data_IF_804543142318
#
_entry.id   IF_804543142318
#
_cell.length_a   1.000
_cell.length_b   1.000
_cell.length_c   1.000
_cell.angle_alpha   90.00
_cell.angle_beta   90.00
_cell.angle_gamma   90.00
#
_symmetry.space_group_name_H-M   'P 1'
#
loop_
_entity.id
_entity.type
_entity.pdbx_description
1 polymer ?
#
# COMPACT_ATOMS: atom_id res chain seq x y z
N UNK A 1 -27.22 -6.36 3.36
CA UNK A 1 -27.52 -7.98 3.02
C UNK A 1 -27.71 -8.37 1.64
N UNK A 2 -27.51 -7.09 1.00
CA UNK A 2 -27.66 -7.56 -1.00
C UNK A 2 -26.26 -7.46 -1.21
N UNK A 3 -25.46 -6.73 -1.11
CA UNK A 3 -24.01 -6.66 -1.96
C UNK A 3 -23.31 -7.79 -1.31
N UNK A 4 -23.26 -8.61 -0.68
CA UNK A 4 -22.55 -9.60 0.06
C UNK A 4 -22.82 -10.99 -1.45
N UNK A 5 -24.28 -11.03 -1.41
CA UNK A 5 -24.88 -11.90 -2.17
C UNK A 5 -24.56 -11.32 -3.58
N UNK A 6 -24.87 -10.60 -4.00
CA UNK A 6 -24.59 -9.99 -5.16
C UNK A 6 -22.66 -10.81 -5.83
N UNK A 7 -21.89 -10.11 -4.97
CA UNK A 7 -20.41 -10.53 -5.36
C UNK A 7 -20.58 -11.94 -4.99
N UNK A 8 -21.22 -12.73 -4.15
CA UNK A 8 -20.88 -13.85 -4.11
C UNK A 8 -20.99 -14.97 -5.53
N UNK A 9 -22.75 -14.60 -5.83
CA UNK A 9 -23.08 -15.16 -7.05
C UNK A 9 -21.64 -14.73 -8.17
N UNK A 10 -21.50 -13.45 -8.62
CA UNK A 10 -20.57 -13.04 -9.66
C UNK A 10 -19.26 -14.08 -9.38
N UNK A 11 -18.45 -14.03 -8.06
CA UNK A 11 -17.52 -14.95 -8.25
C UNK A 11 -18.08 -16.46 -8.54
N UNK A 12 -19.00 -17.08 -7.82
CA UNK A 12 -19.59 -18.28 -8.31
C UNK A 12 -19.49 -18.50 -9.82
N UNK A 13 -20.23 -17.78 -10.88
CA UNK A 13 -20.11 -17.78 -11.85
C UNK A 13 -19.06 -17.72 -12.67
N UNK A 14 -17.69 -16.97 -12.08
CA UNK A 14 -16.34 -16.14 -12.96
C UNK A 14 -15.69 -17.78 -12.52
N UNK A 15 -16.07 -18.45 -11.12
CA UNK A 15 -15.43 -19.59 -11.10
C UNK A 15 -15.61 -20.40 -11.87
N UNK A 16 -17.22 -20.79 -12.39
CA UNK A 16 -17.33 -22.38 -12.99
C UNK A 16 -16.90 -21.77 -14.69
N UNK A 17 -17.26 -20.26 -15.00
CA UNK A 17 -16.56 -19.87 -16.18
C UNK A 17 -14.82 -20.44 -16.72
N UNK A 18 -14.11 -19.97 -15.27
CA UNK A 18 -12.97 -20.65 -15.19
C UNK A 18 -12.43 -22.33 -15.37
N UNK A 19 -13.13 -22.73 -14.69
CA UNK A 19 -13.19 -24.10 -14.53
C UNK A 19 -13.72 -25.01 -15.99
N UNK A 20 -14.29 -24.02 -16.70
CA UNK A 20 -15.19 -24.55 -17.98
C UNK A 20 -14.08 -24.54 -18.73
N UNK A 21 -13.45 -23.26 -19.28
CA UNK A 21 -12.41 -23.06 -19.94
C UNK A 21 -10.78 -23.75 -19.60
N UNK A 22 -10.84 -24.11 -18.53
CA UNK A 22 -9.51 -24.90 -17.58
C UNK A 22 -9.80 -26.73 -18.35
N UNK A 23 -10.70 -27.13 -18.49
CA UNK A 23 -10.86 -28.24 -18.49
C UNK A 23 -11.42 -28.34 -20.49
N UNK A 24 -11.69 -27.05 -20.90
CA UNK A 24 -11.65 -27.10 -22.46
C UNK A 24 -10.26 -27.30 -23.01
N UNK A 25 -9.33 -26.93 -22.25
CA UNK A 25 -7.58 -26.78 -22.63
C UNK A 25 -7.11 -28.15 -22.85
N UNK A 26 -7.85 -28.85 -21.24
CA UNK A 26 -6.89 -29.89 -21.21
C UNK A 26 -7.63 -31.30 -22.11
N UNK A 27 -8.22 -30.82 -22.40
CA UNK A 27 -9.38 -31.69 -23.78
C UNK A 27 -8.20 -31.17 -25.05
N UNK A 28 -7.59 -30.30 -25.28
CA UNK A 28 -6.55 -30.19 -26.46
C UNK A 28 -7.34 -28.63 -27.00
N UNK A 29 -8.28 -27.91 -26.59
CA UNK A 29 -8.64 -26.78 -27.22
C UNK A 29 -7.55 -25.36 -26.76
N UNK A 30 -6.55 -25.55 -27.40
CA UNK A 30 -5.81 -24.24 -27.02
C UNK A 30 -5.93 -22.83 -27.16
N UNK A 31 -7.10 -22.56 -28.14
CA UNK A 31 -7.94 -21.41 -28.05
C UNK A 31 -8.78 -20.79 -27.25
N UNK A 32 -8.31 -21.69 -25.94
CA UNK A 32 -9.58 -21.26 -25.05
C UNK A 32 -8.04 -20.65 -24.19
N UNK A 33 -7.22 -20.32 -23.98
CA UNK A 33 -6.18 -20.01 -23.52
C UNK A 33 -6.37 -18.60 -23.17
N UNK A 34 -6.86 -18.09 -23.80
CA UNK A 34 -6.71 -16.18 -24.37
C UNK A 34 -8.37 -15.94 -23.34
N UNK A 35 -9.44 -16.94 -23.68
CA UNK A 35 -10.29 -16.68 -23.09
C UNK A 35 -10.13 -16.70 -21.76
N UNK A 36 -9.47 -17.83 -20.86
CA UNK A 36 -9.09 -18.01 -19.88
C UNK A 36 -8.29 -17.01 -18.98
N UNK A 37 -7.59 -16.39 -19.90
CA UNK A 37 -7.02 -14.92 -19.17
C UNK A 37 -7.63 -13.74 -19.39
N UNK A 38 -8.81 -13.74 -20.13
CA UNK A 38 -9.49 -12.40 -19.63
C UNK A 38 -10.54 -12.94 -18.84
N UNK A 39 -10.77 -13.87 -18.21
CA UNK A 39 -11.45 -14.50 -17.16
C UNK A 39 -10.61 -14.03 -15.90
N UNK A 40 -9.16 -14.28 -15.91
CA UNK A 40 -8.33 -13.86 -15.09
C UNK A 40 -8.28 -12.51 -14.93
N UNK A 41 -8.42 -11.73 -15.76
CA UNK A 41 -7.92 -10.30 -15.77
C UNK A 41 -9.09 -9.48 -15.22
N UNK A 42 -10.43 -9.81 -15.60
CA UNK A 42 -11.81 -9.80 -15.26
C UNK A 42 -12.28 -10.01 -13.43
N UNK A 43 -11.29 -11.29 -12.98
CA UNK A 43 -11.63 -11.62 -11.80
C UNK A 43 -11.00 -10.26 -10.70
N UNK A 44 -9.14 -10.45 -11.23
CA UNK A 44 -8.73 -9.56 -10.28
C UNK A 44 -9.03 -8.38 -10.42
N UNK A 45 -9.07 -7.61 -11.59
CA UNK A 45 -10.05 -6.18 -11.71
C UNK A 45 -11.20 -6.07 -10.73
N UNK A 46 -11.91 -6.86 -10.26
CA UNK A 46 -13.21 -7.00 -9.61
C UNK A 46 -12.29 -6.85 -7.93
N UNK A 47 -11.47 -7.77 -8.05
CA UNK A 47 -11.05 -8.03 -6.65
C UNK A 47 -10.67 -7.02 -6.12
N UNK A 48 -9.68 -6.24 -7.02
CA UNK A 48 -8.67 -5.28 -6.69
C UNK A 48 -9.72 -3.65 -6.85
N UNK A 49 -10.84 -3.62 -7.53
CA UNK A 49 -11.91 -2.62 -7.35
C UNK A 49 -12.45 -2.34 -6.57
N UNK A 50 -12.74 -3.96 -5.96
CA UNK A 50 -13.71 -4.11 -4.35
C UNK A 50 -13.03 -3.88 -3.39
N UNK A 51 -11.49 -3.87 -3.19
CA UNK A 51 -10.78 -3.92 -2.06
C UNK A 51 -10.24 -2.48 -1.70
N UNK A 52 -10.66 -2.01 -2.64
CA UNK A 52 -10.52 -0.34 -2.77
C UNK A 52 -11.95 0.28 -2.11
N UNK A 53 -12.81 -0.45 -2.74
CA UNK A 53 -14.28 0.76 -3.02
C UNK A 53 -14.50 0.46 -1.34
N UNK A 54 -14.48 -1.11 -1.24
CA UNK A 54 -14.81 -1.48 0.24
C UNK A 54 -13.55 -1.16 1.67
N UNK A 55 -12.37 -0.63 1.44
CA UNK A 55 -11.03 -0.12 2.45
C UNK A 55 -11.74 1.26 2.27
N UNK A 56 -12.14 2.15 1.38
CA UNK A 56 -13.02 3.58 1.33
C UNK A 56 -14.02 3.48 1.88
N UNK A 57 -15.09 2.86 1.75
CA UNK A 57 -16.19 2.46 2.41
C UNK A 57 -16.13 2.87 3.95
N UNK A 58 -15.50 1.71 4.48
CA UNK A 58 -15.04 0.98 5.38
C UNK A 58 -14.11 2.21 6.41
N UNK A 59 -13.36 3.04 5.80
CA UNK A 59 -12.70 3.98 5.81
C UNK A 59 -13.18 4.91 6.56
N UNK A 60 -14.32 5.44 5.76
CA UNK A 60 -15.18 6.95 5.93
C UNK A 60 -16.82 6.85 6.23
N UNK A 61 -17.04 5.52 6.77
CA UNK A 61 -18.27 5.43 7.15
C UNK A 61 -18.13 4.83 9.33
N UNK A 62 -16.23 4.78 9.07
CA UNK A 62 -16.13 4.37 10.43
C UNK A 62 -15.28 5.57 11.80
N UNK A 63 -15.92 6.16 12.09
CA UNK A 63 -15.21 7.29 12.75
C UNK A 63 -13.78 6.91 13.92
N UNK A 64 -13.77 5.79 14.01
CA UNK A 64 -12.64 5.44 14.65
C UNK A 64 -11.53 4.99 14.08
N UNK A 65 -11.93 4.29 12.83
CA UNK A 65 -10.60 3.86 11.61
C UNK A 65 -10.63 5.23 10.78
N UNK A 66 -11.35 5.92 10.53
CA UNK A 66 -11.20 7.40 9.63
C UNK A 66 -10.02 7.94 11.02
N UNK A 67 -10.28 8.13 12.25
CA UNK A 67 -9.05 8.83 12.82
C UNK A 67 -8.06 8.65 13.50
N UNK A 68 -7.82 6.85 12.91
CA UNK A 68 -6.77 6.02 13.26
C UNK A 68 -5.79 6.46 12.26
N UNK A 69 -6.35 6.37 10.92
CA UNK A 69 -5.63 6.60 9.87
C UNK A 69 -5.00 8.23 10.02
N UNK A 70 -5.65 8.90 9.85
CA UNK A 70 -5.31 10.05 9.80
C UNK A 70 -4.33 10.43 10.70
N UNK A 71 -4.54 10.12 12.11
CA UNK A 71 -3.13 10.44 13.03
C UNK A 71 -2.16 9.50 12.63
N UNK A 72 -2.38 8.32 11.53
CA UNK A 72 -0.61 7.52 11.33
C UNK A 72 -0.60 8.34 10.43
N UNK A 73 -1.01 8.94 8.95
CA UNK A 73 -1.05 9.63 8.11
C UNK A 73 -0.58 10.68 8.82
N UNK A 74 -1.62 11.60 9.09
CA UNK A 74 -0.58 12.95 9.80
C UNK A 74 0.73 12.70 10.77
N UNK A 75 0.42 11.86 11.88
CA UNK A 75 1.91 11.90 12.15
C UNK A 75 3.07 11.50 11.10
N UNK A 76 2.54 10.82 10.07
CA UNK A 76 4.03 10.65 9.02
C UNK A 76 3.92 11.99 8.31
N UNK A 77 3.04 12.59 7.61
CA UNK A 77 3.20 13.61 6.44
C UNK A 77 3.72 14.83 7.85
N UNK A 78 3.14 15.17 9.11
CA UNK A 78 3.82 16.13 9.99
C UNK A 78 5.52 15.81 10.21
N UNK A 79 5.82 14.65 10.38
CA UNK A 79 7.19 14.27 10.81
C UNK A 79 7.82 14.75 9.33
N UNK A 80 7.35 14.21 8.57
CA UNK A 80 7.99 14.49 7.03
C UNK A 80 8.15 15.79 6.79
N UNK A 81 7.27 16.59 6.83
CA UNK A 81 7.44 18.18 6.94
C UNK A 81 8.73 19.08 7.83
N UNK A 82 8.67 18.47 9.06
CA UNK A 82 9.47 18.79 10.41
C UNK A 82 10.95 18.32 9.52
N UNK A 83 11.30 16.78 9.23
CA UNK A 83 12.63 16.79 8.54
C UNK A 83 12.98 17.57 7.22
N UNK A 84 11.86 17.85 6.22
CA UNK A 84 12.03 18.84 5.32
C UNK A 84 12.50 20.43 5.66
N UNK A 85 11.45 20.95 6.48
CA UNK A 85 11.90 22.28 7.12
C UNK A 85 13.12 22.46 8.09
N UNK A 86 13.02 21.56 8.82
CA UNK A 86 13.68 21.96 10.25
C UNK A 86 15.51 21.54 9.58
N UNK A 87 15.63 20.72 9.30
CA UNK A 87 16.83 19.52 9.26
C UNK A 87 17.20 19.75 8.11
N UNK A 88 16.58 19.41 6.77
CA UNK A 88 17.17 19.41 5.15
C UNK A 88 17.49 20.97 5.10
N UNK A 89 19.18 21.51 4.84
CA UNK A 89 19.31 22.48 4.31
C UNK A 89 19.51 21.88 2.97
N UNK A 90 18.98 21.87 2.18
CA UNK A 90 19.14 22.09 0.75
C UNK A 90 20.82 22.76 0.13
N UNK A 91 21.59 21.82 -0.21
CA UNK A 91 22.99 22.46 -0.44
C UNK A 91 23.14 21.85 -2.18
N UNK A 92 23.77 22.98 -2.80
CA UNK A 92 24.35 21.89 -4.00
C UNK A 92 25.61 20.83 -3.82
N UNK A 93 25.23 20.31 -4.03
CA UNK A 93 26.15 18.76 -3.62
C UNK A 93 26.48 18.02 -4.72
N UNK A 94 28.07 18.11 -5.06
CA UNK A 94 28.49 17.70 -6.05
C UNK A 94 28.50 16.18 -6.03
N UNK A 95 28.25 15.55 -6.91
CA UNK A 95 28.21 13.71 -6.95
C UNK A 95 29.36 13.45 -7.65
N UNK A 96 29.91 12.10 -7.04
CA UNK A 96 30.52 11.74 -7.41
C UNK A 96 31.04 11.17 -9.28
N UNK A 97 30.36 11.56 -9.88
CA UNK A 97 30.02 11.26 -11.12
C UNK A 97 30.35 12.49 -11.88
N UNK A 98 30.64 13.41 -11.55
CA UNK A 98 30.71 15.02 -11.77
C UNK A 98 29.58 15.99 -11.88
N UNK A 99 28.24 15.29 -11.77
CA UNK A 99 27.00 16.07 -12.03
C UNK A 99 27.04 16.92 -10.62
N UNK A 100 26.33 17.94 -10.77
CA UNK A 100 25.53 18.55 -9.44
C UNK A 100 24.67 18.57 -9.19
N UNK A 101 24.11 18.00 -7.47
CA UNK A 101 22.82 17.83 -7.52
C UNK A 101 22.75 19.45 -6.86
N UNK A 102 20.78 19.54 -7.50
CA UNK A 102 20.78 21.03 -7.59
C UNK A 102 20.35 20.78 -5.72
N UNK A 103 19.96 22.30 -5.39
CA UNK A 103 19.71 22.06 -4.04
C UNK A 103 18.37 21.25 -3.69
N UNK A 104 17.73 21.65 -4.42
CA UNK A 104 16.37 21.25 -4.47
C UNK A 104 15.55 19.61 -4.17
N UNK A 105 16.66 18.87 -5.01
CA UNK A 105 17.10 17.22 -4.98
C UNK A 105 17.30 17.09 -3.46
N UNK A 106 19.14 17.81 -3.18
CA UNK A 106 19.40 17.67 -2.04
C UNK A 106 18.70 17.48 -0.65
N UNK A 107 17.63 18.68 -0.92
CA UNK A 107 16.89 18.73 0.17
C UNK A 107 16.22 17.70 0.60
N UNK A 108 15.58 16.97 -0.54
CA UNK A 108 14.42 16.03 -0.67
C UNK A 108 15.40 14.99 -0.07
N UNK A 109 16.36 14.58 -0.80
CA UNK A 109 16.75 13.48 -0.29
C UNK A 109 17.56 13.64 1.28
N UNK A 110 17.71 14.57 1.75
CA UNK A 110 18.19 14.71 3.34
C UNK A 110 17.19 14.88 4.14
N UNK A 111 15.86 15.32 3.21
CA UNK A 111 14.73 15.28 4.29
C UNK A 111 14.07 13.70 4.64
N UNK A 112 14.37 13.14 3.49
CA UNK A 112 14.01 11.70 3.34
C UNK A 112 14.80 10.63 4.32
N UNK A 113 16.18 11.42 4.42
CA UNK A 113 17.72 10.36 5.36
C UNK A 113 17.34 10.61 7.01
N UNK A 114 16.89 12.29 7.17
CA UNK A 114 16.58 13.05 8.44
C UNK A 114 14.90 11.69 9.04
N UNK A 115 14.12 11.66 8.45
CA UNK A 115 12.65 11.35 8.46
C UNK A 115 13.11 9.53 9.16
N UNK A 116 14.01 8.75 7.93
CA UNK A 116 14.34 7.29 8.24
C UNK A 116 14.92 7.30 9.48
N UNK A 117 16.10 8.10 10.23
CA UNK A 117 16.95 8.33 11.08
C UNK A 117 15.75 8.44 12.39
N UNK A 118 14.54 9.50 12.43
CA UNK A 118 13.85 9.88 13.69
C UNK A 118 12.96 8.93 13.51
N UNK A 119 12.41 8.13 12.59
CA UNK A 119 11.55 6.96 12.57
C UNK A 119 12.03 5.90 12.91
N UNK A 120 13.20 5.17 12.82
CA UNK A 120 13.98 4.16 13.04
C UNK A 120 14.28 4.70 14.55
N UNK A 121 14.70 5.87 15.36
CA UNK A 121 14.92 6.00 16.87
C UNK A 121 13.33 5.84 17.74
N UNK A 122 12.46 6.20 16.77
CA UNK A 122 11.29 5.99 17.50
C UNK A 122 10.87 5.01 17.70
N UNK A 123 11.06 3.71 16.88
CA UNK A 123 10.77 2.34 16.46
C UNK A 123 11.53 1.67 17.39
N UNK A 124 12.48 2.05 17.67
CA UNK A 124 13.42 1.33 18.61
C UNK A 124 13.00 1.40 20.13
N UNK A 125 13.44 2.74 20.10
CA UNK A 125 12.79 3.15 21.98
C UNK A 125 11.31 2.61 22.01
N UNK A 126 10.54 2.98 21.18
CA UNK A 126 8.82 2.11 21.67
C UNK A 126 9.12 0.81 21.67
N UNK A 127 9.81 -0.01 20.79
CA UNK A 127 9.53 -1.47 21.16
C UNK A 127 10.42 -1.92 22.20
N UNK A 128 11.88 -1.12 22.80
CA UNK A 128 12.31 -1.07 24.03
C UNK A 128 11.47 -0.61 24.88
N UNK A 129 10.81 0.24 24.82
CA UNK A 129 9.80 0.41 26.21
C UNK A 129 8.81 -0.52 26.27
N UNK A 130 7.95 -0.61 25.05
CA UNK A 130 6.89 -1.70 25.30
C UNK A 130 7.20 -3.27 25.45
N UNK A 131 8.32 -3.70 25.11
CA UNK A 131 9.31 -4.92 25.43
C UNK A 131 9.65 -5.00 26.68
N UNK A 132 10.17 -4.03 27.37
CA UNK A 132 10.55 -4.00 29.04
C UNK A 132 9.46 -3.78 29.62
N UNK A 133 8.35 -3.46 29.59
CA UNK A 133 7.28 -3.08 30.31
C UNK A 133 6.30 -4.24 30.32
N UNK A 134 6.28 -5.06 29.26
CA UNK A 134 5.79 -6.95 28.89
C UNK A 134 6.63 -7.33 29.25
N UNK A 135 7.86 -7.43 29.89
CA UNK A 135 8.63 -8.30 31.28
C UNK A 135 8.69 -7.71 32.32
N UNK A 136 8.24 -6.68 33.08
CA UNK A 136 8.46 -6.79 34.05
C UNK A 136 6.60 -6.83 34.78
N UNK A 137 6.06 -6.67 33.95
CA UNK A 137 4.44 -7.15 34.37
C UNK A 137 4.27 -8.73 34.31
#
# INVERSE_FOLDING_TARGET
MGLHKIFRIIALVLALVGIIFGVMIIAGNEGQIDNMMYVAYATFFIVLASVVIYTLINLFSHKEALMGALKGVGSFVALALICYFAFAKGVETPLRDGEVLSASDDKLVGAGLYMFYALAIIACGTMLFFGLKKMIK
#
